data_IF_737057717995
#
_entry.id   IF_737057717995
#
_cell.length_a   1.000
_cell.length_b   1.000
_cell.length_c   1.000
_cell.angle_alpha   90.00
_cell.angle_beta   90.00
_cell.angle_gamma   90.00
#
_symmetry.space_group_name_H-M   'P 1'
#
loop_
_entity.id
_entity.type
_entity.pdbx_description
1 polymer ?
#
# COMPACT_ATOMS: atom_id res chain seq x y z
N UNK A 1 0.01 -3.22 28.96
CA UNK A 1 -0.32 -3.42 27.08
C UNK A 1 0.94 -4.34 26.03
N UNK A 2 0.54 -5.26 26.27
CA UNK A 2 1.69 -5.90 25.86
C UNK A 2 2.20 -5.31 24.32
N UNK A 3 3.59 -5.58 23.21
CA UNK A 3 3.70 -5.23 22.32
C UNK A 3 3.03 -6.08 20.92
N UNK A 4 2.55 -7.03 21.17
CA UNK A 4 1.66 -8.48 20.25
C UNK A 4 0.11 -6.87 19.98
N UNK A 5 -0.62 -6.66 21.65
CA UNK A 5 -1.75 -5.42 21.34
C UNK A 5 -1.40 -4.77 21.04
N UNK A 6 -0.36 -3.62 21.36
CA UNK A 6 0.19 -2.66 20.34
C UNK A 6 0.15 -3.24 18.82
N UNK A 7 0.50 -3.87 18.52
CA UNK A 7 0.61 -4.43 16.76
C UNK A 7 -0.73 -4.57 16.29
N UNK A 8 -1.19 -5.47 16.87
CA UNK A 8 -3.15 -5.73 17.10
C UNK A 8 -3.74 -4.06 16.64
N UNK A 9 -3.76 -3.66 17.41
CA UNK A 9 -4.68 -2.34 17.23
C UNK A 9 -3.96 -1.49 15.68
N UNK A 10 -2.89 -1.09 15.92
CA UNK A 10 -1.98 -0.98 14.89
C UNK A 10 -2.80 -1.59 13.65
N UNK A 11 -2.90 -3.00 13.32
CA UNK A 11 -3.42 -3.74 12.50
C UNK A 11 -4.62 -3.78 11.93
N UNK A 12 -5.42 -3.51 13.01
CA UNK A 12 -7.25 -3.61 12.89
C UNK A 12 -7.35 -1.52 12.63
N UNK A 13 -7.34 -1.31 13.24
CA UNK A 13 -7.59 0.31 13.41
C UNK A 13 -6.81 1.10 12.31
N UNK A 14 -5.20 1.58 12.59
CA UNK A 14 -4.64 2.21 11.71
C UNK A 14 -4.34 1.86 10.50
N UNK A 15 -4.08 0.51 9.89
CA UNK A 15 -3.85 -0.24 8.44
C UNK A 15 -5.27 0.36 7.72
N UNK A 16 -6.65 0.06 8.23
CA UNK A 16 -8.05 0.13 7.26
C UNK A 16 -7.68 1.50 7.16
N UNK A 17 -7.69 2.31 8.00
CA UNK A 17 -7.65 4.06 7.89
C UNK A 17 -5.91 4.39 6.85
N UNK A 18 -5.37 4.09 6.64
CA UNK A 18 -4.30 4.25 5.90
C UNK A 18 -4.17 3.50 4.36
N UNK A 19 -5.39 2.48 3.84
CA UNK A 19 -5.63 1.74 2.96
C UNK A 19 -6.78 1.86 2.41
N UNK A 20 -7.79 2.71 3.06
CA UNK A 20 -9.09 2.87 2.31
C UNK A 20 -9.07 3.14 1.02
N UNK A 21 -8.29 4.55 0.86
CA UNK A 21 -7.96 4.34 -0.82
C UNK A 21 -6.92 3.95 -1.73
N UNK A 22 -6.63 2.47 -1.49
CA UNK A 22 -5.97 1.59 -2.13
C UNK A 22 -6.26 1.49 -3.14
N UNK A 23 -7.38 1.09 -3.79
CA UNK A 23 -7.46 1.07 -5.12
C UNK A 23 -7.28 2.19 -6.07
N UNK A 24 -7.28 3.49 -5.63
CA UNK A 24 -7.46 4.74 -6.17
C UNK A 24 -6.34 5.01 -6.12
N UNK A 25 -5.36 4.74 -5.17
CA UNK A 25 -4.24 5.38 -5.65
C UNK A 25 -3.04 4.88 -6.22
N UNK A 26 -3.56 3.82 -7.11
CA UNK A 26 -2.98 3.60 -7.96
C UNK A 26 -2.40 4.91 -8.88
N UNK A 27 -3.11 6.10 -8.79
CA UNK A 27 -2.84 7.31 -9.37
C UNK A 27 -2.51 8.58 -8.61
N UNK A 28 -1.96 7.82 -7.70
CA UNK A 28 -1.39 8.94 -6.48
C UNK A 28 0.23 9.44 -7.22
N UNK A 29 0.68 10.82 -6.54
CA UNK A 29 2.00 11.18 -6.67
C UNK A 29 2.91 9.96 -5.79
N UNK A 30 4.06 9.43 -6.28
CA UNK A 30 4.78 8.69 -5.28
C UNK A 30 5.44 9.69 -4.13
N UNK A 31 5.60 11.19 -4.28
CA UNK A 31 5.72 11.41 -2.92
C UNK A 31 4.09 11.52 -1.95
N UNK A 32 3.36 11.59 -2.35
CA UNK A 32 2.16 11.03 -1.49
C UNK A 32 1.92 10.04 -0.86
N UNK A 33 2.42 8.76 -1.43
CA UNK A 33 2.85 7.45 -0.94
C UNK A 33 4.27 7.43 -0.17
N UNK A 34 4.94 8.09 -0.52
CA UNK A 34 5.98 8.42 0.36
C UNK A 34 5.97 8.79 1.93
N UNK A 35 4.91 9.55 1.81
CA UNK A 35 4.06 10.76 3.06
C UNK A 35 4.09 9.27 4.16
N UNK A 36 2.91 8.13 3.10
CA UNK A 36 2.43 7.56 3.94
C UNK A 36 3.35 6.52 4.76
N UNK A 37 4.02 5.72 3.74
CA UNK A 37 5.20 5.03 4.22
C UNK A 37 5.74 5.22 5.63
N UNK A 38 6.45 7.03 5.05
CA UNK A 38 6.74 7.42 6.39
C UNK A 38 6.08 7.54 7.75
N UNK A 39 4.63 7.85 7.69
CA UNK A 39 3.66 7.71 8.38
C UNK A 39 4.14 6.76 9.25
N UNK A 40 3.83 5.61 8.41
CA UNK A 40 3.82 3.88 8.85
C UNK A 40 4.92 3.20 9.70
N UNK A 41 6.20 3.80 8.69
CA UNK A 41 7.04 3.55 9.42
C UNK A 41 7.60 4.09 11.20
N UNK A 42 7.10 5.54 11.05
CA UNK A 42 7.07 6.42 12.40
C UNK A 42 6.56 5.47 13.16
N UNK A 43 4.98 5.25 13.54
CA UNK A 43 3.78 4.69 14.21
C UNK A 43 5.16 2.83 14.50
N UNK A 44 5.56 2.27 13.70
CA UNK A 44 5.88 1.37 13.91
C UNK A 44 6.94 1.28 14.74
N UNK A 45 7.78 2.43 14.38
CA UNK A 45 9.00 2.22 15.41
C UNK A 45 8.87 2.79 16.63
N UNK A 46 7.48 3.58 16.97
CA UNK A 46 7.11 3.92 18.54
C UNK A 46 6.78 2.82 18.75
N UNK A 47 6.28 1.92 18.44
CA UNK A 47 5.25 0.73 19.31
C UNK A 47 6.32 0.04 19.63
N UNK A 48 7.78 -0.13 18.95
CA UNK A 48 8.77 -1.57 19.38
C UNK A 48 9.49 -0.56 19.65
N UNK A 49 9.31 0.97 20.23
CA UNK A 49 10.95 1.84 20.55
C UNK A 49 11.83 1.61 20.15
N UNK A 50 11.91 0.96 19.12
CA UNK A 50 13.44 1.11 17.84
C UNK A 50 14.14 2.20 17.93
N UNK A 51 15.46 1.95 18.17
CA UNK A 51 16.40 2.58 18.08
C UNK A 51 16.85 3.12 16.68
N UNK A 52 17.78 4.03 16.59
CA UNK A 52 17.90 4.44 15.07
C UNK A 52 18.70 3.87 14.35
N UNK A 53 19.63 3.00 14.96
CA UNK A 53 20.51 2.34 13.81
C UNK A 53 19.54 0.79 13.41
N UNK A 54 18.19 0.86 14.21
CA UNK A 54 17.65 -0.35 13.62
C UNK A 54 17.03 -0.35 12.28
N UNK A 55 17.22 -0.93 11.51
CA UNK A 55 16.83 -1.24 9.88
C UNK A 55 15.35 -1.12 10.27
N UNK A 56 14.09 -0.65 9.11
CA UNK A 56 13.07 -0.96 8.96
C UNK A 56 12.67 -2.03 8.30
N UNK A 57 13.78 -2.82 7.51
CA UNK A 57 13.60 -3.97 6.72
C UNK A 57 13.41 -4.96 8.24
N UNK A 58 14.41 -5.31 9.67
CA UNK A 58 14.19 -6.20 10.25
C UNK A 58 13.71 -5.95 11.23
N UNK A 59 12.84 -5.01 11.70
CA UNK A 59 11.69 -4.47 12.27
C UNK A 59 10.47 -5.07 11.87
N UNK A 60 10.00 -5.06 10.66
CA UNK A 60 8.98 -5.69 9.23
C UNK A 60 9.32 -7.20 9.59
N UNK A 61 10.63 -7.63 9.59
CA UNK A 61 10.65 -9.22 9.24
C UNK A 61 9.98 -9.49 10.98
N UNK A 62 10.82 -9.07 11.66
CA UNK A 62 10.32 -9.46 13.59
C UNK A 62 9.00 -9.12 13.69
N UNK A 63 8.44 -8.40 13.42
CA UNK A 63 6.81 -8.29 13.29
C UNK A 63 6.35 -8.85 11.93
N UNK A 64 6.44 -9.82 11.22
CA UNK A 64 5.83 -10.39 10.11
C UNK A 64 4.90 -9.61 9.55
N UNK A 65 4.99 -8.01 9.81
CA UNK A 65 4.23 -7.39 8.68
C UNK A 65 4.68 -6.86 7.44
N UNK A 66 4.05 -6.58 6.38
CA UNK A 66 4.05 -6.36 5.26
C UNK A 66 4.47 -4.83 5.06
N UNK A 67 5.67 -4.52 4.14
CA UNK A 67 5.56 -2.76 3.73
C UNK A 67 4.58 -2.49 3.58
N UNK A 68 4.29 -1.16 2.99
CA UNK A 68 3.16 -0.37 3.06
C UNK A 68 2.77 -0.38 1.62
N UNK A 69 3.84 -0.30 0.68
CA UNK A 69 4.01 -1.15 -0.67
C UNK A 69 3.47 -2.18 -1.23
N UNK A 70 3.73 -2.87 -0.88
CA UNK A 70 3.40 -4.41 -0.51
C UNK A 70 2.12 -4.60 -0.04
N UNK A 71 1.61 -4.15 0.60
CA UNK A 71 0.05 -4.04 1.45
C UNK A 71 -0.70 -3.14 0.21
N UNK A 72 -0.43 -2.27 -0.11
CA UNK A 72 -1.30 -1.92 -1.16
C UNK A 72 -1.30 -2.43 -2.34
N UNK A 73 -0.29 -2.79 -2.89
CA UNK A 73 0.02 -3.54 -4.24
C UNK A 73 -1.41 -4.85 -3.83
N UNK A 74 -1.07 -5.67 -2.73
CA UNK A 74 -1.83 -6.59 -2.82
C UNK A 74 -3.51 -6.35 -2.67
N UNK A 75 -3.95 -5.22 -2.07
CA UNK A 75 -5.07 -4.67 -1.92
C UNK A 75 -5.42 -4.27 -3.32
N UNK A 76 -4.48 -3.24 -4.21
CA UNK A 76 -5.05 -3.39 -5.53
C UNK A 76 -5.36 -4.29 -6.28
N UNK A 77 -4.15 -5.18 -6.59
CA UNK A 77 -4.43 -6.40 -7.27
C UNK A 77 -5.69 -7.46 -6.84
N UNK A 78 -6.07 -7.63 -5.90
CA UNK A 78 -7.38 -7.68 -5.49
C UNK A 78 -8.49 -7.27 -5.75
N UNK A 79 -8.32 -5.79 -5.60
CA UNK A 79 -9.31 -5.07 -6.13
C UNK A 79 -9.93 -5.14 -8.08
N UNK A 80 -8.96 -4.74 -8.55
CA UNK A 80 -8.99 -4.83 -10.02
C UNK A 80 -8.83 -6.74 -10.61
N UNK A 81 -8.56 -7.60 -9.90
CA UNK A 81 -9.03 -9.32 -10.09
C UNK A 81 -10.08 -9.38 -9.61
N UNK A 82 -10.79 -8.95 -8.87
CA UNK A 82 -12.32 -8.62 -8.61
C UNK A 82 -13.38 -7.62 -9.79
N UNK A 83 -12.74 -7.14 -10.08
CA UNK A 83 -13.59 -6.55 -10.99
C UNK A 83 -14.67 -7.38 -12.02
N UNK A 84 -14.01 -8.38 -12.84
CA UNK A 84 -14.61 -8.96 -13.78
C UNK A 84 -15.85 -9.76 -13.53
N UNK A 85 -15.97 -9.65 -12.01
CA UNK A 85 -17.15 -10.48 -11.24
C UNK A 85 -18.09 -9.53 -10.58
N UNK A 86 -18.21 -8.04 -11.11
CA UNK A 86 -19.28 -7.18 -10.90
C UNK A 86 -19.88 -6.79 -11.83
N UNK A 87 -21.40 -6.83 -11.46
CA UNK A 87 -22.38 -6.45 -12.67
C UNK A 87 -22.04 -4.49 -12.56
N UNK A 88 -21.22 -4.05 -12.10
CA UNK A 88 -21.24 -2.57 -12.46
C UNK A 88 -20.67 -2.26 -13.35
N UNK A 89 -21.04 -1.20 -14.35
CA UNK A 89 -20.63 -0.87 -15.58
C UNK A 89 -19.18 -0.08 -15.34
N UNK A 90 -19.48 1.29 -14.61
CA UNK A 90 -19.02 1.97 -13.85
C UNK A 90 -17.58 1.45 -13.51
N UNK A 91 -17.66 0.48 -13.07
CA UNK A 91 -16.60 -0.47 -12.03
C UNK A 91 -15.34 -0.89 -12.99
N UNK A 92 -16.19 -1.06 -14.12
CA UNK A 92 -15.46 -2.60 -15.31
C UNK A 92 -14.79 -1.39 -15.89
N UNK A 93 -15.30 -0.44 -16.42
CA UNK A 93 -14.91 0.93 -17.27
C UNK A 93 -13.31 1.31 -16.93
N UNK A 94 -12.75 0.78 -15.11
CA UNK A 94 -11.94 1.03 -14.52
C UNK A 94 -10.54 0.27 -15.00
N UNK A 95 -10.46 -1.14 -16.17
CA UNK A 95 -10.16 -2.20 -16.15
C UNK A 95 -9.55 -1.90 -17.51
N UNK A 96 -9.95 -0.91 -18.26
CA UNK A 96 -9.44 -0.30 -19.66
C UNK A 96 -8.66 0.62 -19.56
N UNK A 97 -7.22 0.55 -19.14
CA UNK A 97 -6.39 1.14 -18.81
C UNK A 97 -5.08 1.57 -19.85
N UNK A 98 -4.67 2.25 -20.75
CA UNK A 98 -3.94 1.98 -21.39
C UNK A 98 -3.10 3.77 -21.61
N UNK A 99 -1.95 3.74 -20.89
CA UNK A 99 -1.34 5.00 -20.49
C UNK A 99 -0.68 5.40 -21.53
N UNK A 100 -0.76 6.41 -21.96
CA UNK A 100 -0.25 7.58 -23.17
C UNK A 100 1.27 7.64 -22.45
N UNK A 101 1.95 8.22 -23.54
CA UNK A 101 3.64 9.04 -22.96
C UNK A 101 3.09 10.33 -22.30
N UNK A 102 2.26 10.77 -22.60
CA UNK A 102 1.62 12.33 -21.88
C UNK A 102 1.04 12.53 -20.70
N UNK A 103 0.51 10.71 -20.11
CA UNK A 103 -0.07 10.49 -19.16
C UNK A 103 0.73 11.01 -18.02
N UNK A 104 0.23 11.87 -17.13
CA UNK A 104 1.15 12.94 -15.98
C UNK A 104 1.15 12.14 -14.97
N UNK A 105 0.03 11.21 -14.64
CA UNK A 105 0.13 10.31 -13.19
C UNK A 105 -0.32 8.70 -13.85
N UNK A 106 0.89 7.32 -14.52
CA UNK A 106 0.50 6.31 -15.01
C UNK A 106 -0.11 5.68 -13.65
N UNK A 107 -0.45 4.19 -13.10
CA UNK A 107 -0.82 3.69 -12.75
C UNK A 107 0.22 2.68 -11.82
N UNK A 108 1.34 3.66 -11.14
CA UNK A 108 2.64 3.49 -11.34
C UNK A 108 2.82 1.96 -10.47
N UNK A 109 2.40 1.99 -9.14
CA UNK A 109 1.86 1.14 -8.24
C UNK A 109 1.44 -0.57 -8.93
N UNK A 110 0.85 -0.44 -10.05
CA UNK A 110 0.45 -1.54 -10.79
C UNK A 110 1.76 -1.83 -11.76
N UNK A 111 2.01 -1.01 -12.43
CA UNK A 111 2.79 -1.18 -13.70
C UNK A 111 4.26 -1.54 -13.19
N UNK A 112 5.03 -1.51 -11.97
CA UNK A 112 6.42 -1.67 -11.83
C UNK A 112 6.69 -3.34 -11.50
N UNK A 113 5.42 -4.13 -12.06
CA UNK A 113 5.60 -5.57 -12.84
C UNK A 113 6.34 -5.55 -13.99
N UNK A 114 5.96 -3.96 -14.95
CA UNK A 114 6.65 -3.94 -16.37
C UNK A 114 7.93 -3.69 -16.51
N UNK A 115 9.09 -4.55 -16.45
CA UNK A 115 10.26 -4.84 -16.88
C UNK A 115 10.45 -3.86 -18.26
N UNK A 116 10.48 -3.29 -18.98
CA UNK A 116 10.55 -3.32 -20.59
C UNK A 116 11.58 -3.82 -21.34
N UNK A 117 11.74 -4.51 -22.30
CA UNK A 117 12.72 -5.27 -22.86
C UNK A 117 14.16 -4.63 -22.49
#
# INVERSE_FOLDING_TARGET
>A
MTMENKVLLYTVVLRPILSYGSPVWGYAANSNLKILEISQNKTIRMIVHAKMYMKNFDIYKALKLPTFENFIKKLATKFFDSLPLTNNYHILNLENYTPHDSTKRPRRILLDSYNPP
#
